data_IF_727044691460
#
_entry.id   IF_727044691460
#
_cell.length_a   1.000
_cell.length_b   1.000
_cell.length_c   1.000
_cell.angle_alpha   90.00
_cell.angle_beta   90.00
_cell.angle_gamma   90.00
#
_symmetry.space_group_name_H-M   'P 1'
#
loop_
_entity.id
_entity.type
_entity.pdbx_description
1 polymer ?
#
# COMPACT_ATOMS: atom_id res chain seq x y z
N UNK A 1 9.40 5.26 8.63
CA UNK A 1 7.95 5.01 8.62
C UNK A 1 7.15 5.72 8.04
N UNK A 2 6.11 5.20 7.14
CA UNK A 2 5.18 5.78 6.42
C UNK A 2 3.75 5.40 7.14
N UNK A 3 3.45 6.51 8.12
CA UNK A 3 1.96 5.99 7.74
C UNK A 3 0.87 6.97 7.36
N UNK A 4 1.37 7.88 6.85
CA UNK A 4 0.34 8.85 6.33
C UNK A 4 1.20 8.92 4.71
N UNK A 5 0.45 9.10 3.61
CA UNK A 5 0.75 9.79 1.95
C UNK A 5 -0.08 10.81 1.73
N UNK A 6 0.92 11.91 1.49
CA UNK A 6 0.21 13.43 0.89
C UNK A 6 0.94 13.41 -0.23
N UNK A 7 0.45 12.75 -1.88
CA UNK A 7 0.83 13.53 -2.95
C UNK A 7 0.52 14.62 -3.51
N UNK A 8 0.81 15.95 -3.41
CA UNK A 8 0.54 16.93 -3.71
C UNK A 8 0.37 16.94 -5.69
N UNK A 9 1.12 15.39 -6.62
CA UNK A 9 0.89 15.44 -7.97
C UNK A 9 0.09 14.62 -8.14
N UNK A 10 -0.93 13.86 -7.20
CA UNK A 10 -1.74 12.92 -7.77
C UNK A 10 -2.82 12.67 -7.10
N UNK A 11 -3.85 12.87 -7.34
CA UNK A 11 -5.40 12.42 -7.22
C UNK A 11 -5.40 11.14 -6.14
N UNK A 12 -5.67 11.53 -4.81
CA UNK A 12 -6.27 10.44 -3.87
C UNK A 12 -6.83 9.98 -3.34
N UNK A 13 -7.48 8.72 -4.52
CA UNK A 13 -8.64 8.06 -4.71
C UNK A 13 -9.02 7.69 -3.38
N UNK A 14 -8.52 6.77 -2.49
CA UNK A 14 -8.68 6.06 -1.32
C UNK A 14 -7.77 6.10 -0.42
N UNK A 15 -8.19 5.91 0.97
CA UNK A 15 -7.14 5.77 2.28
C UNK A 15 -7.50 4.28 2.66
N UNK A 16 -7.47 3.71 2.79
CA UNK A 16 -7.81 2.32 3.64
C UNK A 16 -6.82 2.20 5.21
N UNK A 17 -7.44 1.41 5.59
CA UNK A 17 -6.79 0.75 6.92
C UNK A 17 -4.80 0.84 6.46
N UNK A 18 -4.40 -0.09 5.93
CA UNK A 18 -3.24 -0.07 5.43
C UNK A 18 -2.32 0.40 4.39
N UNK A 19 -2.90 0.60 3.48
CA UNK A 19 -2.74 1.14 1.82
C UNK A 19 -3.17 2.51 2.06
N UNK A 20 -2.72 3.40 1.03
CA UNK A 20 -2.79 4.46 0.28
C UNK A 20 -3.53 4.15 -1.30
N UNK A 21 -4.33 4.97 -1.92
CA UNK A 21 -4.31 4.53 -3.62
C UNK A 21 -4.77 5.82 -4.01
N UNK A 22 -3.89 6.26 -5.48
CA UNK A 22 -3.67 7.16 -6.29
C UNK A 22 -4.22 7.27 -7.35
N UNK A 23 -4.86 7.85 -8.29
CA UNK A 23 -4.86 7.93 -9.45
C UNK A 23 -3.47 8.46 -10.09
N UNK A 24 -2.74 7.74 -11.20
CA UNK A 24 -2.05 7.91 -12.13
C UNK A 24 -2.24 8.37 -13.70
N UNK A 25 -3.09 7.62 -13.72
CA UNK A 25 -3.79 8.16 -15.24
C UNK A 25 -5.48 7.35 -15.58
N UNK A 26 -5.64 7.51 -16.30
CA UNK A 26 -7.03 6.61 -16.88
C UNK A 26 -6.58 4.89 -16.24
N UNK A 27 -5.47 4.54 -17.18
CA UNK A 27 -5.47 3.22 -16.99
C UNK A 27 -4.46 2.56 -15.54
N UNK A 28 -3.74 3.48 -15.11
CA UNK A 28 -3.44 3.10 -13.91
C UNK A 28 -3.64 3.59 -12.41
N UNK A 29 -2.61 2.86 -11.78
CA UNK A 29 -3.19 3.41 -10.52
C UNK A 29 -1.71 3.07 -9.14
N UNK A 30 -1.57 4.44 -8.41
CA UNK A 30 -0.57 3.72 -7.76
C UNK A 30 -0.77 3.53 -6.47
N UNK A 31 0.09 2.03 -5.79
CA UNK A 31 -0.82 1.58 -4.65
C UNK A 31 -0.04 1.78 -3.67
N UNK A 32 0.51 2.18 -2.39
CA UNK A 32 1.06 2.66 -1.62
C UNK A 32 0.65 1.62 -0.43
N UNK A 33 1.26 0.79 -0.16
CA UNK A 33 1.15 -0.30 1.71
C UNK A 33 2.21 0.33 2.29
N UNK A 34 1.42 0.93 3.61
CA UNK A 34 1.67 2.13 4.57
C UNK A 34 2.17 1.01 5.70
N UNK A 35 2.80 1.54 6.61
CA UNK A 35 3.80 0.87 7.84
C UNK A 35 2.30 0.63 8.79
N UNK A 36 1.37 1.65 8.53
CA UNK A 36 -0.02 1.63 9.72
C UNK A 36 -0.69 -0.26 9.76
N UNK A 37 -0.85 -0.67 11.15
CA UNK A 37 -0.92 -1.69 11.13
C UNK A 37 -2.62 -1.84 11.70
N UNK A 38 -3.81 -2.46 11.27
CA UNK A 38 -4.85 -2.98 12.39
C UNK A 38 -4.88 -4.39 13.08
N UNK A 39 -6.02 -4.61 13.88
CA UNK A 39 -5.91 -5.17 14.34
C UNK A 39 -7.49 -5.14 15.59
N UNK A 40 -8.39 -6.18 15.35
CA UNK A 40 -9.54 -6.06 16.17
C UNK A 40 -10.25 -4.88 15.41
N UNK A 41 -10.25 -4.70 14.16
CA UNK A 41 -11.16 -3.35 13.40
C UNK A 41 -10.40 -2.53 13.25
N UNK A 42 -9.71 -1.82 14.44
CA UNK A 42 -9.19 -1.03 14.60
C UNK A 42 -7.65 -0.34 14.34
N UNK A 43 -7.30 0.46 14.01
CA UNK A 43 -5.86 0.55 13.38
C UNK A 43 -5.12 1.57 14.53
N UNK A 44 -3.61 0.83 14.50
CA UNK A 44 -2.85 1.20 16.07
C UNK A 44 -2.62 2.27 15.65
N UNK A 45 -2.62 3.01 17.24
CA UNK A 45 -1.59 4.28 16.65
C UNK A 45 -0.47 4.33 16.45
N UNK A 46 0.43 3.15 15.93
CA UNK A 46 2.07 3.59 15.59
C UNK A 46 1.96 2.32 14.39
N UNK A 47 2.96 2.53 14.02
CA UNK A 47 3.38 1.83 12.38
C UNK A 47 4.52 0.19 13.05
N UNK A 48 4.79 -0.80 11.92
CA UNK A 48 5.73 -1.35 12.14
C UNK A 48 7.00 -0.81 11.04
N UNK A 49 7.51 -0.42 11.09
CA UNK A 49 9.01 -0.16 10.47
C UNK A 49 9.27 -1.19 9.40
N UNK A 50 8.93 -0.17 8.05
CA UNK A 50 9.47 -0.98 6.65
C UNK A 50 8.56 -2.16 6.16
N UNK A 51 7.15 -2.47 7.19
CA UNK A 51 6.27 -3.45 6.84
C UNK A 51 5.61 -3.33 6.04
N UNK A 52 5.52 -1.58 5.02
CA UNK A 52 5.50 -1.51 4.00
C UNK A 52 5.92 -2.20 2.86
N UNK A 53 7.04 -1.38 2.74
CA UNK A 53 8.77 -2.24 1.73
C UNK A 53 8.54 -3.53 1.78
N UNK A 54 8.23 -4.44 3.03
CA UNK A 54 8.33 -5.34 2.94
C UNK A 54 7.45 -6.62 2.02
N UNK A 55 6.24 -5.94 2.52
CA UNK A 55 4.91 -6.46 2.11
C UNK A 55 5.08 -6.18 0.49
N UNK A 56 5.54 -5.12 0.43
CA UNK A 56 5.35 -5.28 -0.90
C UNK A 56 6.53 -5.83 -1.82
N UNK A 57 7.58 -5.89 -1.91
CA UNK A 57 8.59 -6.84 -2.10
C UNK A 57 7.88 -8.43 -2.12
N UNK A 58 7.26 -8.63 -0.88
CA UNK A 58 6.41 -10.29 -0.95
C UNK A 58 5.32 -10.05 -1.88
N UNK A 59 4.59 -9.12 -2.11
CA UNK A 59 3.90 -9.01 -3.16
C UNK A 59 4.23 -8.90 -4.88
N UNK A 60 5.72 -8.94 -5.08
CA UNK A 60 6.40 -8.60 -6.47
C UNK A 60 6.73 -9.79 -6.24
N UNK A 61 7.69 -10.65 -5.24
CA UNK A 61 8.04 -12.34 -5.53
C UNK A 61 6.83 -12.75 -5.90
N UNK A 62 5.69 -12.62 -5.50
CA UNK A 62 4.78 -13.70 -5.75
C UNK A 62 3.74 -13.20 -6.99
N UNK A 63 3.49 -12.14 -7.47
CA UNK A 63 3.22 -11.93 -8.61
C UNK A 63 3.84 -12.37 -10.12
N UNK A 64 5.33 -12.30 -9.66
CA UNK A 64 6.25 -13.12 -10.58
C UNK A 64 6.10 -14.41 -10.46
N UNK A 65 6.31 -15.34 -9.54
CA UNK A 65 6.33 -16.63 -8.99
C UNK A 65 4.91 -17.22 -10.08
N UNK A 66 3.72 -16.52 -9.87
CA UNK A 66 2.31 -16.75 -10.20
C UNK A 66 2.39 -16.06 -11.89
N UNK A 67 3.09 -15.57 -12.51
CA UNK A 67 2.92 -15.14 -13.59
C UNK A 67 2.60 -15.96 -14.82
N UNK A 68 2.69 -17.20 -14.71
CA UNK A 68 2.27 -18.02 -15.09
C UNK A 68 0.39 -18.53 -15.53
N UNK A 69 -0.16 -18.31 -14.34
CA UNK A 69 -1.60 -18.49 -14.04
C UNK A 69 -2.83 -18.08 -14.62
N UNK A 70 -1.88 -16.68 -15.74
CA UNK A 70 -3.04 -15.35 -16.05
C UNK A 70 -2.80 -14.93 -16.80
#
# INVERSE_FOLDING_TARGET
MILHTELSALEKLYSGKVRDVYAVDDDHLLIIATDRISAYDVILPGGIPDKGKLLTRMALFWFDMMSDLV
#
